data_IF_656066370996
#
_entry.id   IF_656066370996
#
_cell.length_a   1.000
_cell.length_b   1.000
_cell.length_c   1.000
_cell.angle_alpha   90.00
_cell.angle_beta   90.00
_cell.angle_gamma   90.00
#
_symmetry.space_group_name_H-M   'P 1'
#
loop_
_entity.id
_entity.type
_entity.pdbx_description
1 polymer ?
#
# COMPACT_ATOMS: atom_id res chain seq x y z
N UNK A 1 15.04 -0.57 -16.97
CA UNK A 1 14.86 -1.72 -15.36
C UNK A 1 14.92 -1.34 -14.46
N UNK A 2 14.93 -1.44 -13.18
CA UNK A 2 15.31 -1.20 -11.47
C UNK A 2 16.65 -1.15 -11.97
N UNK A 3 17.90 -0.72 -11.43
CA UNK A 3 18.89 -1.76 -10.89
C UNK A 3 18.88 -1.51 -9.37
N UNK A 4 18.80 -2.91 -8.74
CA UNK A 4 18.59 -3.37 -6.83
C UNK A 4 19.86 -2.95 -6.32
N UNK A 5 21.25 -2.80 -7.37
CA UNK A 5 22.69 -2.25 -6.64
C UNK A 5 22.39 -0.56 -6.38
N UNK A 6 22.07 0.17 -7.54
CA UNK A 6 21.34 1.31 -7.15
C UNK A 6 20.43 2.03 -6.25
N UNK A 7 19.13 0.75 -6.43
CA UNK A 7 18.38 1.38 -5.26
C UNK A 7 18.91 0.90 -3.73
N UNK A 8 19.93 0.04 -3.58
CA UNK A 8 20.49 -0.41 -2.43
C UNK A 8 21.42 0.89 -1.90
N UNK A 9 22.41 1.07 -2.68
CA UNK A 9 23.01 2.04 -1.86
C UNK A 9 22.19 3.36 -1.85
N UNK A 10 21.02 4.08 -2.55
CA UNK A 10 20.16 5.30 -2.08
C UNK A 10 19.53 4.97 -1.16
N UNK A 11 19.22 3.96 -0.47
CA UNK A 11 18.38 3.33 0.19
C UNK A 11 19.42 3.57 1.80
N UNK A 12 20.41 3.08 1.59
CA UNK A 12 21.44 3.39 2.22
C UNK A 12 22.15 5.08 3.06
N UNK A 13 22.15 5.58 1.99
CA UNK A 13 22.57 6.86 2.37
C UNK A 13 21.61 7.50 2.29
N UNK A 14 20.10 7.11 2.03
CA UNK A 14 18.92 7.81 2.93
C UNK A 14 18.74 7.57 4.20
N UNK A 15 19.15 6.56 4.56
CA UNK A 15 19.01 6.22 5.54
C UNK A 15 20.17 6.58 6.64
N UNK A 16 21.39 6.47 6.28
CA UNK A 16 22.87 7.26 6.91
C UNK A 16 22.30 8.43 7.27
N UNK A 17 21.79 9.71 6.38
CA UNK A 17 21.60 10.83 6.10
C UNK A 17 20.32 11.30 7.28
N UNK A 18 19.52 10.37 7.80
CA UNK A 18 18.35 10.43 8.20
C UNK A 18 18.86 9.70 10.12
N UNK A 19 19.49 9.06 9.89
CA UNK A 19 19.70 8.74 11.08
C UNK A 19 20.78 9.73 11.29
N UNK A 20 21.66 9.92 11.20
CA UNK A 20 22.59 11.34 11.77
C UNK A 20 22.29 12.91 12.17
N UNK A 21 20.58 12.90 11.56
CA UNK A 21 19.77 13.99 11.84
C UNK A 21 19.15 13.72 13.16
N UNK A 22 18.69 12.57 13.71
CA UNK A 22 17.86 11.80 14.39
C UNK A 22 18.27 10.32 14.95
N UNK A 23 19.89 10.61 15.71
CA UNK A 23 20.09 9.21 15.87
C UNK A 23 19.15 8.24 16.53
N UNK A 24 17.87 8.37 17.52
CA UNK A 24 17.15 7.97 17.70
C UNK A 24 15.42 7.46 17.00
N UNK A 25 15.63 7.66 15.75
CA UNK A 25 14.87 6.92 15.00
C UNK A 25 14.58 5.53 14.59
N UNK A 26 13.41 5.32 15.55
CA UNK A 26 13.12 3.49 15.26
C UNK A 26 12.56 3.21 13.67
N UNK A 27 12.58 3.78 12.89
CA UNK A 27 12.38 3.70 11.32
C UNK A 27 12.68 4.84 10.43
N UNK A 28 12.90 4.30 9.32
CA UNK A 28 12.93 4.98 7.74
C UNK A 28 11.69 4.46 7.15
N UNK A 29 11.02 5.30 6.45
CA UNK A 29 10.34 4.77 5.73
C UNK A 29 10.65 5.13 4.17
N UNK A 30 10.59 3.88 3.38
CA UNK A 30 10.48 3.96 1.99
C UNK A 30 9.54 4.13 1.27
N UNK A 31 8.54 4.86 0.59
CA UNK A 31 7.10 4.57 -0.30
C UNK A 31 8.07 4.73 -1.95
N UNK A 32 7.26 3.58 -2.12
CA UNK A 32 7.56 2.85 -3.78
C UNK A 32 6.40 4.18 -4.17
N UNK A 33 6.90 4.35 -5.70
CA UNK A 33 5.76 4.84 -6.31
C UNK A 33 4.90 6.09 -5.72
N UNK A 34 4.77 6.92 -5.76
CA UNK A 34 3.96 8.08 -5.47
C UNK A 34 2.76 8.14 -6.56
N UNK A 35 2.99 7.78 -7.56
CA UNK A 35 1.74 7.37 -8.94
C UNK A 35 2.21 6.07 -9.91
N UNK A 36 1.51 5.56 -10.20
CA UNK A 36 1.48 4.35 -10.88
C UNK A 36 1.96 3.02 -9.73
N UNK A 37 1.70 1.87 -10.57
CA UNK A 37 1.56 0.54 -9.89
C UNK A 37 3.24 0.06 -10.04
N UNK A 38 2.71 -1.62 -9.79
CA UNK A 38 3.84 -2.75 -9.82
C UNK A 38 3.55 -3.43 -10.54
N UNK A 39 2.28 -3.38 -11.57
CA UNK A 39 2.53 -3.96 -12.37
C UNK A 39 3.26 -4.10 -13.91
N UNK A 40 3.00 -5.46 -14.50
CA UNK A 40 3.80 -4.99 -15.90
C UNK A 40 3.09 -4.61 -16.90
N UNK A 41 3.60 -3.70 -17.55
CA UNK A 41 3.12 -3.09 -18.31
C UNK A 41 1.93 -2.71 -19.39
N UNK A 42 1.03 -2.47 -19.35
CA UNK A 42 -0.27 -2.89 -20.15
C UNK A 42 -1.02 -4.40 -19.26
N UNK A 43 -0.93 -4.62 -18.41
CA UNK A 43 -1.44 -6.14 -17.64
C UNK A 43 -1.81 -5.15 -16.20
N UNK A 44 -2.84 -6.07 -15.50
CA UNK A 44 -2.92 -6.27 -14.08
C UNK A 44 -2.08 -7.20 -13.32
N UNK A 45 -1.22 -7.72 -13.75
CA UNK A 45 -0.02 -8.59 -13.54
C UNK A 45 0.60 -8.15 -12.62
N UNK A 46 0.94 -8.74 -11.58
CA UNK A 46 2.32 -7.93 -10.77
C UNK A 46 3.73 -7.75 -11.67
N UNK A 47 4.47 -7.30 -11.78
CA UNK A 47 5.75 -7.37 -11.82
C UNK A 47 6.84 -8.08 -11.10
N UNK A 48 6.64 -9.26 -10.99
CA UNK A 48 7.75 -9.85 -10.07
C UNK A 48 9.13 -9.78 -9.96
N UNK A 49 9.55 -9.63 -10.81
CA UNK A 49 11.35 -9.20 -10.84
C UNK A 49 11.27 -7.47 -10.78
N UNK A 50 10.72 -7.07 -10.50
CA UNK A 50 10.71 -5.29 -9.96
C UNK A 50 10.75 -5.40 -8.12
N UNK A 51 9.15 -6.43 -8.17
CA UNK A 51 8.78 -6.70 -6.58
C UNK A 51 10.48 -7.13 -6.03
N UNK A 52 10.64 -7.99 -6.49
CA UNK A 52 12.14 -8.78 -5.91
C UNK A 52 13.41 -7.46 -6.16
N UNK A 53 13.53 -7.06 -7.03
CA UNK A 53 14.32 -6.16 -7.07
C UNK A 53 14.22 -4.86 -5.83
N UNK A 54 13.00 -4.57 -5.63
CA UNK A 54 13.14 -3.77 -4.39
C UNK A 54 13.25 -4.20 -3.42
N UNK A 55 12.68 -5.71 -3.31
CA UNK A 55 12.33 -6.36 -1.64
C UNK A 55 14.03 -6.48 -1.21
N UNK A 56 14.89 -6.97 -2.21
CA UNK A 56 15.91 -7.30 -2.50
C UNK A 56 17.28 -6.22 -1.86
N UNK A 57 16.94 -5.21 -2.50
CA UNK A 57 17.63 -4.04 -2.07
C UNK A 57 17.03 -3.63 -0.54
N UNK A 58 15.83 -3.31 -0.20
CA UNK A 58 15.50 -3.14 1.08
C UNK A 58 16.05 -4.24 1.99
N UNK A 59 15.65 -5.31 1.96
CA UNK A 59 16.67 -6.62 2.63
C UNK A 59 17.92 -6.24 2.78
N UNK A 60 18.56 -6.36 1.72
CA UNK A 60 20.36 -6.27 1.87
C UNK A 60 20.72 -4.98 2.36
N UNK A 61 19.50 -3.51 2.26
CA UNK A 61 20.05 -2.31 3.01
C UNK A 61 19.93 -2.37 4.66
N UNK A 62 18.88 -3.21 5.31
CA UNK A 62 18.67 -3.70 6.70
C UNK A 62 19.61 -4.45 7.69
N UNK A 63 20.43 -5.47 6.11
CA UNK A 63 21.23 -5.96 6.81
C UNK A 63 23.01 -5.10 6.91
N UNK A 64 22.61 -3.61 6.68
CA UNK A 64 23.55 -2.71 6.96
C UNK A 64 22.67 -1.93 8.33
N UNK A 65 22.17 -1.78 7.61
CA UNK A 65 21.26 -0.83 9.05
C UNK A 65 20.72 -0.83 9.93
N UNK A 66 20.33 -2.31 10.11
CA UNK A 66 19.28 -3.22 11.33
C UNK A 66 17.79 -3.04 11.38
N UNK A 67 17.43 -3.42 10.06
CA UNK A 67 15.82 -3.63 10.06
C UNK A 67 15.39 -2.55 10.32
N UNK A 68 15.95 -1.10 10.13
CA UNK A 68 15.00 0.21 10.35
C UNK A 68 14.19 0.45 8.76
N UNK A 69 14.70 0.36 7.99
CA UNK A 69 14.22 0.37 6.46
C UNK A 69 12.68 -0.40 6.82
N UNK A 70 11.60 0.96 6.20
CA UNK A 70 10.10 -0.03 5.77
C UNK A 70 10.12 0.48 4.61
N UNK A 71 9.79 -0.16 3.82
CA UNK A 71 9.56 -0.28 2.49
C UNK A 71 7.91 -0.36 2.27
N UNK A 72 7.17 -0.09 1.58
CA UNK A 72 5.52 0.05 0.98
C UNK A 72 5.17 0.80 0.07
N UNK A 73 4.02 0.22 -0.65
CA UNK A 73 3.49 0.24 -2.05
C UNK A 73 1.75 0.48 -2.14
N UNK A 74 1.66 0.78 -3.19
CA UNK A 74 0.31 0.08 -3.10
C UNK A 74 -0.11 -0.23 -4.57
N UNK A 75 -1.29 -1.29 -4.88
CA UNK A 75 -1.03 -1.80 -6.09
C UNK A 75 -2.83 -2.28 -6.25
N UNK A 76 -3.13 -2.07 -7.78
CA UNK A 76 -4.47 -2.34 -8.50
C UNK A 76 -4.09 -3.56 -8.92
N UNK A 77 -3.42 -4.41 -9.18
CA UNK A 77 -2.88 -5.34 -9.58
C UNK A 77 -4.24 -6.27 -8.97
N UNK A 78 -4.28 -7.26 -9.80
CA UNK A 78 -5.29 -8.40 -9.81
C UNK A 78 -4.70 -9.47 -8.82
N UNK A 79 -5.42 -9.64 -7.62
CA UNK A 79 -4.37 -10.45 -6.27
C UNK A 79 -4.93 -11.82 -6.42
N UNK A 80 -4.81 -12.63 -6.89
CA UNK A 80 -4.63 -14.18 -6.94
C UNK A 80 -4.22 -14.64 -6.10
N UNK A 81 -3.82 -16.21 -5.85
CA UNK A 81 -3.09 -17.24 -4.71
C UNK A 81 -1.55 -17.03 -5.17
N UNK A 82 -1.52 -16.48 -6.49
CA UNK A 82 0.33 -16.28 -6.93
C UNK A 82 0.38 -15.05 -6.44
N UNK A 83 0.19 -13.65 -6.95
CA UNK A 83 0.14 -12.96 -6.66
C UNK A 83 0.57 -12.72 -4.92
N UNK A 84 -0.62 -13.36 -4.42
CA UNK A 84 -0.47 -13.28 -2.56
C UNK A 84 0.89 -13.71 -2.40
N UNK A 85 1.26 -14.93 -2.57
CA UNK A 85 2.61 -15.48 -2.51
C UNK A 85 3.69 -14.64 -2.42
N UNK A 86 3.60 -13.54 -3.28
CA UNK A 86 4.71 -12.73 -4.17
C UNK A 86 4.57 -11.45 -3.04
N UNK A 87 3.81 -10.92 -2.69
CA UNK A 87 3.09 -9.59 -1.93
C UNK A 87 3.86 -10.47 -0.51
N UNK A 88 3.43 -12.07 0.20
CA UNK A 88 4.15 -12.17 1.48
C UNK A 88 5.55 -12.14 1.29
N UNK A 89 6.28 -12.55 0.25
CA UNK A 89 7.30 -12.93 0.37
C UNK A 89 7.83 -11.47 0.11
N UNK A 90 7.75 -10.33 -0.44
CA UNK A 90 8.24 -9.08 -0.28
C UNK A 90 7.91 -8.53 1.36
N UNK A 91 6.67 -8.81 1.79
CA UNK A 91 6.55 -8.29 3.02
C UNK A 91 7.28 -9.03 4.12
N UNK A 92 8.24 -10.30 4.05
CA UNK A 92 8.93 -11.12 5.00
C UNK A 92 10.39 -10.12 4.68
N UNK A 93 10.77 -9.54 3.60
CA UNK A 93 11.62 -9.07 3.20
C UNK A 93 11.75 -7.40 3.54
N UNK A 94 10.73 -6.76 4.36
CA UNK A 94 10.48 -5.69 4.56
C UNK A 94 10.00 -4.75 3.64
N UNK A 95 9.49 -5.00 2.59
CA UNK A 95 8.48 -4.20 1.53
C UNK A 95 6.88 -4.82 1.75
N UNK A 96 6.21 -3.73 2.22
CA UNK A 96 4.59 -4.06 1.66
C UNK A 96 4.37 -3.61 0.94
N UNK A 97 3.31 -4.40 0.32
CA UNK A 97 2.88 -4.34 -0.86
C UNK A 97 1.04 -4.07 0.04
N UNK A 98 0.62 -2.88 -0.69
CA UNK A 98 -1.25 -2.99 -0.30
C UNK A 98 -1.56 -3.06 -1.31
N UNK A 99 -3.14 -4.07 -0.87
CA UNK A 99 -4.06 -3.99 -2.47
C UNK A 99 -4.76 -2.61 -2.15
N UNK A 100 -5.00 -1.80 -3.47
CA UNK A 100 -5.88 -0.61 -3.36
C UNK A 100 -7.12 -0.90 -4.01
N UNK A 101 -7.67 -0.98 -3.23
CA UNK A 101 -9.51 -1.58 -3.42
C UNK A 101 -10.54 -0.49 -3.51
N UNK A 102 -11.42 -0.34 -4.73
CA UNK A 102 -12.65 0.30 -5.07
C UNK A 102 -13.58 -0.29 -4.41
N UNK A 103 -14.11 -1.11 -3.85
CA UNK A 103 -15.21 -1.72 -3.14
C UNK A 103 -14.86 -2.94 -1.45
N UNK A 104 -15.41 -3.08 -1.28
CA UNK A 104 -15.54 -3.58 0.00
C UNK A 104 -15.54 -5.40 -0.34
N UNK A 105 -15.78 -6.17 -1.81
CA UNK A 105 -16.04 -6.94 -1.98
C UNK A 105 -14.18 -7.60 -2.51
N UNK A 106 -13.32 -6.88 -2.78
CA UNK A 106 -11.63 -6.01 -3.26
C UNK A 106 -11.67 -6.49 -1.86
N UNK A 107 -11.72 -5.72 -0.99
CA UNK A 107 -11.31 -5.20 0.41
C UNK A 107 -11.50 -7.07 1.06
N UNK A 108 -12.33 -7.93 1.07
CA UNK A 108 -12.55 -8.96 1.56
C UNK A 108 -11.81 -9.97 0.95
N UNK A 109 -11.38 -9.91 0.14
CA UNK A 109 -11.05 -11.03 -1.19
C UNK A 109 -9.47 -10.52 -0.29
N UNK A 110 -8.78 -9.43 -0.33
CA UNK A 110 -7.51 -9.22 -0.32
C UNK A 110 -7.13 -9.86 1.42
N UNK A 111 -8.43 -9.36 2.05
CA UNK A 111 -7.52 -9.53 3.66
C UNK A 111 -8.16 -11.37 3.99
N UNK A 112 -9.10 -11.89 2.70
CA UNK A 112 -9.14 -13.51 3.01
C UNK A 112 -7.94 -14.07 2.81
N UNK A 113 -6.72 -13.27 1.70
CA UNK A 113 -5.48 -13.49 1.56
C UNK A 113 -4.14 -13.28 2.09
N UNK A 114 -4.75 -12.76 3.47
CA UNK A 114 -4.04 -12.20 4.12
C UNK A 114 -2.96 -10.51 3.90
N UNK A 115 -3.40 -10.00 3.07
CA UNK A 115 -3.53 -8.82 2.73
C UNK A 115 -3.53 -7.41 3.50
N UNK A 116 -2.66 -6.74 3.13
CA UNK A 116 -2.78 -5.26 3.93
C UNK A 116 -4.27 -5.04 2.50
N UNK A 117 -5.25 -4.38 3.13
CA UNK A 117 -6.13 -3.37 1.95
C UNK A 117 -6.24 -2.20 2.29
N UNK A 118 -6.13 -1.35 1.81
CA UNK A 118 -6.41 0.13 1.04
C UNK A 118 -7.98 0.22 0.72
N UNK A 119 -8.46 1.59 1.03
CA UNK A 119 -10.06 1.70 -0.08
C UNK A 119 -10.20 3.09 -0.68
N UNK A 120 -10.39 3.60 -1.50
CA UNK A 120 -10.36 4.60 -1.59
C UNK A 120 -12.34 4.88 -1.62
N UNK A 121 -12.45 6.33 -1.26
CA UNK A 121 -13.69 6.10 -0.89
C UNK A 121 -14.23 8.15 -0.89
N UNK A 122 -15.78 8.17 -1.32
CA UNK A 122 -15.94 9.29 -1.80
C UNK A 122 -16.72 9.84 -0.42
N UNK A 123 -16.62 8.91 0.34
CA UNK A 123 -17.50 9.29 2.00
C UNK A 123 -17.22 8.16 2.90
N UNK A 124 -15.73 8.31 3.85
CA UNK A 124 -15.43 7.71 4.34
C UNK A 124 -15.78 7.14 5.62
N UNK A 125 -17.06 7.61 6.09
CA UNK A 125 -17.98 7.24 7.20
C UNK A 125 -18.82 6.33 6.45
N UNK A 126 -19.44 6.32 5.16
CA UNK A 126 -20.31 5.36 4.61
C UNK A 126 -19.55 4.08 4.09
N UNK A 127 -18.37 4.38 4.18
CA UNK A 127 -17.49 2.85 3.85
C UNK A 127 -17.26 2.53 5.06
N UNK A 128 -17.02 3.20 6.54
CA UNK A 128 -16.37 2.71 7.48
C UNK A 128 -17.70 1.39 8.10
N UNK A 129 -19.02 1.96 7.82
CA UNK A 129 -20.18 1.16 8.17
C UNK A 129 -20.48 0.26 7.00
N UNK A 130 -20.12 -0.15 5.63
CA UNK A 130 -20.32 -1.03 5.01
C UNK A 130 -19.00 -2.07 5.57
N UNK A 131 -17.82 -1.52 5.77
CA UNK A 131 -16.55 -2.53 6.42
C UNK A 131 -17.02 -3.12 7.22
N UNK A 132 -17.77 -2.05 8.38
CA UNK A 132 -18.09 -3.00 9.96
C UNK A 132 -19.38 -3.78 9.40
N UNK A 133 -20.37 -3.92 8.46
CA UNK A 133 -21.50 -4.71 8.18
C UNK A 133 -20.93 -5.80 7.53
N UNK A 134 -19.57 -6.00 6.88
CA UNK A 134 -19.17 -7.74 6.81
C UNK A 134 -17.76 -8.00 7.71
N UNK A 135 -17.99 -7.45 8.52
CA UNK A 135 -17.07 -8.29 10.22
C UNK A 135 -15.40 -7.45 9.86
N UNK A 136 -15.13 -6.18 8.84
CA UNK A 136 -14.12 -5.60 8.70
C UNK A 136 -14.10 -4.63 9.40
N UNK A 137 -12.92 -4.06 10.16
CA UNK A 137 -12.38 -2.51 10.57
C UNK A 137 -11.92 -1.81 9.64
N UNK A 138 -12.60 -0.82 9.52
CA UNK A 138 -12.52 0.56 8.66
C UNK A 138 -11.66 2.20 9.35
N UNK A 139 -10.33 2.31 9.11
CA UNK A 139 -10.18 3.50 9.65
C UNK A 139 -9.68 4.78 8.65
N UNK A 140 -10.20 6.01 8.51
CA UNK A 140 -9.51 6.96 7.81
C UNK A 140 -8.23 7.28 8.01
N UNK A 141 -7.49 7.51 6.71
CA UNK A 141 -6.15 7.68 7.27
C UNK A 141 -5.72 8.53 7.84
N UNK A 142 -4.77 8.25 9.16
CA UNK A 142 -4.66 9.39 9.85
C UNK A 142 -3.84 10.81 9.42
N UNK A 143 -2.83 10.92 8.41
CA UNK A 143 -2.57 11.48 7.77
C UNK A 143 -3.38 12.37 6.60
N UNK A 144 -4.69 12.11 6.63
CA UNK A 144 -5.48 12.99 6.02
C UNK A 144 -6.57 13.39 6.94
N UNK A 145 -6.45 13.27 8.54
CA UNK A 145 -7.65 13.38 8.79
C UNK A 145 -6.92 14.17 10.61
N UNK A 146 -5.76 14.21 10.83
CA UNK A 146 -5.32 14.60 12.04
C UNK A 146 -3.87 15.48 11.29
N UNK A 147 -4.00 17.11 12.27
CA UNK A 147 -3.25 17.75 11.88
C UNK A 147 -2.13 17.48 12.52
N UNK A 148 -0.92 17.73 11.75
CA UNK A 148 0.51 17.40 11.95
C UNK A 148 1.14 15.76 12.09
N UNK A 149 -0.19 15.42 11.31
CA UNK A 149 0.43 13.67 11.13
C UNK A 149 0.62 13.23 9.64
N UNK A 150 1.76 12.74 9.45
CA UNK A 150 2.64 12.37 7.91
C UNK A 150 2.66 10.76 8.34
N UNK A 151 3.20 10.31 7.15
CA UNK A 151 3.05 9.30 6.74
C UNK A 151 4.71 8.15 7.74
N UNK A 152 5.52 9.12 8.05
CA UNK A 152 6.80 8.74 8.63
C UNK A 152 6.03 8.92 10.20
N UNK A 153 5.54 9.49 10.70
CA UNK A 153 4.44 9.35 12.43
C UNK A 153 3.73 8.50 11.62
N UNK A 154 2.88 7.89 11.60
CA UNK A 154 1.67 7.19 10.97
C UNK A 154 2.24 5.33 10.61
N UNK A 155 2.85 5.58 9.94
CA UNK A 155 3.99 4.29 9.27
C UNK A 155 2.63 3.36 9.18
N UNK A 156 1.24 3.39 9.28
CA UNK A 156 0.24 2.12 9.34
C UNK A 156 0.71 1.47 7.65
N UNK A 157 0.78 1.88 6.73
CA UNK A 157 0.63 1.28 4.82
C UNK A 157 2.42 0.44 5.56
N UNK A 158 3.09 0.70 6.10
CA UNK A 158 4.16 0.30 6.19
C UNK A 158 4.60 -1.22 7.48
N UNK A 159 3.30 -1.67 8.01
CA UNK A 159 3.19 -2.60 8.88
C UNK A 159 1.76 -3.28 8.59
N UNK A 160 2.20 -4.86 8.83
CA UNK A 160 0.72 -5.63 8.76
C UNK A 160 -0.01 -4.84 10.16
N UNK A 161 -1.29 -5.25 9.12
CA UNK A 161 -2.88 -4.95 10.52
C UNK A 161 -3.65 -5.31 9.88
N UNK A 162 -4.93 -5.68 10.70
CA UNK A 162 -5.83 -5.76 10.71
C UNK A 162 -6.86 -4.52 10.06
N UNK A 163 -6.55 -3.38 10.75
CA UNK A 163 -7.62 -2.46 9.94
C UNK A 163 -7.34 -2.12 8.82
N UNK A 164 -8.58 -1.75 7.88
CA UNK A 164 -8.25 -1.25 6.52
C UNK A 164 -8.18 0.40 6.73
N UNK A 165 -7.38 0.75 5.48
CA UNK A 165 -7.41 2.31 5.77
C UNK A 165 -8.17 2.96 4.69
N UNK A 166 -8.99 3.69 4.93
CA UNK A 166 -9.57 4.31 4.09
C UNK A 166 -9.36 5.63 3.56
N UNK A 167 -9.14 5.91 2.41
CA UNK A 167 -8.64 7.12 1.85
C UNK A 167 -9.97 8.03 1.42
N UNK A 168 -9.80 9.01 1.60
CA UNK A 168 -10.70 10.38 1.30
C UNK A 168 -10.38 10.60 0.13
N UNK A 169 -11.06 10.78 -0.93
CA UNK A 169 -11.13 11.35 -2.21
C UNK A 169 -11.06 13.49 -2.20
N UNK A 170 -9.45 13.58 -2.27
CA UNK A 170 -9.44 14.87 -1.86
C UNK A 170 -8.05 15.50 -3.48
N UNK A 171 -8.19 16.64 -3.50
CA UNK A 171 -7.26 17.11 -4.46
C UNK A 171 -7.90 17.91 -5.49
N UNK A 172 -7.40 18.61 -6.69
CA UNK A 172 -8.11 19.19 -7.59
C UNK A 172 -8.56 18.23 -8.69
N UNK A 173 -8.79 16.58 -8.16
CA UNK A 173 -9.08 15.92 -9.51
C UNK A 173 -10.22 15.11 -8.75
N UNK A 174 -10.85 15.78 -7.59
CA UNK A 174 -11.83 15.16 -6.65
C UNK A 174 -13.16 14.53 -7.67
N UNK A 175 -13.47 15.14 -8.84
CA UNK A 175 -14.75 15.00 -9.26
C UNK A 175 -14.30 14.08 -10.50
N UNK A 176 -13.52 14.26 -10.70
CA UNK A 176 -13.43 12.29 -11.63
C UNK A 176 -12.94 11.06 -11.02
N UNK A 177 -11.89 11.20 -10.18
CA UNK A 177 -11.88 10.28 -9.37
C UNK A 177 -13.55 9.79 -8.77
N UNK A 178 -14.49 10.80 -8.05
CA UNK A 178 -15.45 10.62 -7.51
C UNK A 178 -16.62 9.35 -8.67
N UNK A 179 -16.25 9.85 -10.29
CA UNK A 179 -16.74 9.39 -10.99
C UNK A 179 -16.73 8.13 -11.30
N UNK A 180 -15.40 7.95 -11.18
CA UNK A 180 -13.97 6.75 -11.67
C UNK A 180 -15.06 5.56 -10.44
N UNK A 181 -14.75 5.68 -9.57
CA UNK A 181 -15.67 4.73 -8.31
C UNK A 181 -16.78 4.51 -8.33
N UNK A 182 -17.61 5.32 -8.70
CA UNK A 182 -19.19 5.08 -9.35
C UNK A 182 -19.30 4.45 -10.09
N UNK A 183 -18.97 4.60 -11.39
CA UNK A 183 -18.56 3.55 -12.24
C UNK A 183 -18.44 2.29 -12.13
N UNK A 184 -17.26 1.75 -11.40
CA UNK A 184 -16.62 1.39 -11.02
C UNK A 184 -17.49 0.03 -9.93
N UNK A 185 -17.73 0.61 -8.66
CA UNK A 185 -18.86 0.14 -7.69
C UNK A 185 -20.33 -0.06 -8.37
N UNK A 186 -20.64 0.41 -9.29
CA UNK A 186 -21.55 0.30 -10.33
C UNK A 186 -21.82 -0.93 -11.22
N UNK A 187 -20.19 -1.28 -11.76
CA UNK A 187 -20.53 -2.36 -12.63
C UNK A 187 -20.24 -4.01 -11.68
N UNK A 188 -19.05 -3.75 -10.25
CA UNK A 188 -19.08 -4.54 -9.57
C UNK A 188 -20.73 -5.05 -8.87
N UNK A 189 -21.54 -3.61 -9.15
CA UNK A 189 -23.40 -4.32 -8.20
C UNK A 189 -23.65 -5.07 -9.32
N UNK A 190 -23.66 -4.78 -10.71
CA UNK A 190 -24.02 -5.43 -11.87
C UNK A 190 -23.58 -7.20 -11.88
N UNK A 191 -22.61 -7.43 -12.25
CA UNK A 191 -21.77 -8.38 -11.70
C UNK A 191 -22.40 -9.47 -10.54
N UNK A 192 -22.32 -8.62 -9.63
CA UNK A 192 -22.88 -9.51 -8.14
C UNK A 192 -24.24 -10.18 -8.49
N UNK A 193 -25.33 -9.77 -9.37
CA UNK A 193 -26.58 -9.85 -9.87
C UNK A 193 -26.91 -11.30 -10.62
N UNK A 194 -25.67 -11.14 -11.49
CA UNK A 194 -25.67 -12.42 -12.51
C UNK A 194 -25.11 -13.62 -12.10
#
# INVERSE_FOLDING_TARGET
MINGEHLKIGLLEGAFNKLRKNPTRDSILFRHNVAGDIAIEGTSLIDVNRVDTIAGAIEGANKVVGEIIKGYTFTHCMIDLHASDIIHDAAYKGFLINASCETVEEVKHAKALGINAVIASVDPKETEKELKAVGLYGAQCPAQVKEGMDCNHCQLCAKNRKVVIIFGIHGSHKGKARKAIQIHRAKASNLAKL
#
